data_IF_066662392903
#
_entry.id   IF_066662392903
#
_cell.length_a   1.000
_cell.length_b   1.000
_cell.length_c   1.000
_cell.angle_alpha   90.00
_cell.angle_beta   90.00
_cell.angle_gamma   90.00
#
_symmetry.space_group_name_H-M   'P 1'
#
loop_
_entity.id
_entity.type
_entity.pdbx_description
1 polymer ?
#
# COMPACT_ATOMS: atom_id res chain seq x y z
N UNK A 1 13.70 43.24 31.02
CA UNK A 1 15.43 42.95 32.00
C UNK A 1 15.69 41.73 30.73
N UNK A 2 17.02 41.94 30.52
CA UNK A 2 17.76 40.79 29.79
C UNK A 2 18.31 39.77 30.18
N UNK A 3 18.26 38.58 29.49
CA UNK A 3 19.49 37.52 29.55
C UNK A 3 19.40 36.78 28.73
N UNK A 4 20.15 36.99 27.21
CA UNK A 4 21.55 36.50 27.30
C UNK A 4 21.84 34.52 27.12
N UNK A 5 21.89 34.43 25.37
CA UNK A 5 21.94 33.38 25.03
C UNK A 5 23.75 32.73 25.85
N UNK A 6 23.72 31.62 25.49
CA UNK A 6 24.88 30.78 25.50
C UNK A 6 25.17 29.54 24.89
N UNK A 7 26.00 29.40 24.11
CA UNK A 7 26.72 28.54 23.40
C UNK A 7 26.94 27.39 24.12
N UNK A 8 27.10 25.79 23.25
CA UNK A 8 27.82 25.08 23.76
C UNK A 8 28.41 24.40 22.55
N UNK A 9 29.60 24.11 22.49
CA UNK A 9 30.71 23.85 21.77
C UNK A 9 30.33 22.88 21.42
N UNK A 10 30.98 22.12 20.65
CA UNK A 10 31.91 21.14 20.19
C UNK A 10 31.47 19.68 20.84
N UNK A 11 31.55 18.43 19.93
CA UNK A 11 31.33 17.17 20.05
C UNK A 11 31.60 16.24 18.92
N UNK A 12 32.81 16.28 18.62
CA UNK A 12 33.39 15.38 17.16
C UNK A 12 32.74 13.68 17.62
N UNK A 13 31.45 13.35 16.80
CA UNK A 13 31.44 12.23 16.74
C UNK A 13 31.98 11.30 15.74
N UNK A 14 32.95 10.17 15.33
CA UNK A 14 32.72 9.53 14.66
C UNK A 14 32.50 8.68 13.81
N UNK A 15 32.52 9.02 12.18
CA UNK A 15 31.32 8.72 11.55
C UNK A 15 32.13 7.05 11.32
N UNK A 16 31.01 6.33 12.09
CA UNK A 16 30.72 4.82 11.68
C UNK A 16 30.38 4.32 10.48
N UNK A 17 30.97 4.07 9.57
CA UNK A 17 30.48 3.77 8.24
C UNK A 17 29.03 2.90 8.02
N UNK A 18 28.09 3.75 8.33
CA UNK A 18 26.94 2.84 7.47
C UNK A 18 27.04 2.65 5.62
N UNK A 19 26.99 1.51 6.11
CA UNK A 19 26.51 0.29 5.13
C UNK A 19 25.11 0.04 4.90
N UNK A 20 24.27 0.82 4.46
CA UNK A 20 22.66 0.53 4.56
C UNK A 20 22.08 1.11 2.93
N UNK A 21 21.77 0.15 2.10
CA UNK A 21 20.92 0.81 0.91
C UNK A 21 21.13 2.02 0.42
N UNK A 22 22.28 2.51 -0.26
CA UNK A 22 22.62 3.40 -1.10
C UNK A 22 21.27 3.88 -1.97
N UNK A 23 20.64 4.68 -1.20
CA UNK A 23 19.47 4.99 -2.34
C UNK A 23 20.25 5.94 -3.37
N UNK A 24 19.96 5.57 -4.96
CA UNK A 24 20.05 6.07 -6.41
C UNK A 24 20.69 7.47 -6.12
N UNK A 25 21.37 8.22 -5.20
CA UNK A 25 21.35 9.92 -5.36
C UNK A 25 22.28 10.11 -6.16
N UNK A 26 21.11 10.00 -7.54
CA UNK A 26 21.52 10.86 -8.50
C UNK A 26 22.52 12.26 -8.30
N UNK A 27 23.84 12.20 -8.81
CA UNK A 27 24.89 13.36 -8.86
C UNK A 27 23.68 15.06 -8.83
N UNK A 28 23.94 15.68 -7.63
CA UNK A 28 23.25 16.63 -7.64
C UNK A 28 23.50 17.78 -8.80
N UNK A 29 24.19 17.42 -10.23
CA UNK A 29 24.37 18.00 -11.19
C UNK A 29 23.41 17.55 -12.33
N UNK A 30 22.06 17.15 -11.77
CA UNK A 30 21.71 16.43 -13.22
C UNK A 30 20.17 16.25 -13.32
N UNK A 31 19.98 17.27 -12.04
CA UNK A 31 18.47 18.19 -12.12
C UNK A 31 18.41 19.47 -12.60
N UNK A 32 17.70 20.04 -13.28
CA UNK A 32 17.61 21.65 -13.56
C UNK A 32 16.33 21.92 -14.18
N UNK A 33 15.32 22.75 -12.72
CA UNK A 33 14.20 23.15 -13.46
C UNK A 33 13.61 23.39 -12.00
N UNK A 34 13.19 24.68 -12.02
CA UNK A 34 12.56 25.29 -11.14
C UNK A 34 11.28 25.10 -11.46
N UNK A 35 10.13 24.40 -10.53
CA UNK A 35 9.29 24.45 -10.88
C UNK A 35 8.38 23.00 -11.29
N UNK A 36 7.62 22.07 -10.72
CA UNK A 36 7.02 20.45 -11.06
C UNK A 36 6.00 21.31 -12.73
N UNK A 37 6.15 20.84 -13.34
CA UNK A 37 5.16 20.38 -14.73
C UNK A 37 3.29 20.21 -14.30
N UNK A 38 3.41 19.19 -13.55
CA UNK A 38 2.56 18.40 -12.48
C UNK A 38 2.34 18.03 -11.09
N UNK A 39 1.42 18.30 -10.38
CA UNK A 39 1.66 17.75 -9.10
C UNK A 39 0.37 17.16 -8.52
N UNK A 40 0.50 16.33 -8.01
CA UNK A 40 -0.79 15.00 -7.88
C UNK A 40 -0.97 14.79 -6.13
N UNK A 41 -1.88 14.87 -5.72
CA UNK A 41 -1.94 13.90 -4.35
C UNK A 41 -2.10 12.53 -4.86
N UNK A 42 -1.97 11.78 -3.62
CA UNK A 42 -2.29 10.04 -4.04
C UNK A 42 -2.34 9.15 -2.96
N UNK A 43 -3.81 9.05 -2.79
CA UNK A 43 -4.19 8.44 -1.67
C UNK A 43 -5.12 6.92 -2.08
N UNK A 44 -5.58 5.97 -1.56
CA UNK A 44 -6.63 4.97 -1.55
C UNK A 44 -6.98 4.56 -0.01
N UNK A 45 -7.60 3.73 -0.04
CA UNK A 45 -8.37 2.97 1.10
C UNK A 45 -9.03 4.02 2.36
N UNK A 46 -10.11 4.52 2.14
CA UNK A 46 -9.91 5.81 2.78
C UNK A 46 -11.19 5.17 3.87
N UNK A 47 -12.11 4.16 3.51
CA UNK A 47 -12.97 3.10 3.86
C UNK A 47 -13.76 3.85 4.88
N UNK A 48 -14.41 4.98 4.29
CA UNK A 48 -15.48 5.83 5.14
C UNK A 48 -16.18 4.92 5.89
N UNK A 49 -16.81 4.94 6.76
CA UNK A 49 -18.08 3.87 7.38
C UNK A 49 -18.63 4.50 8.04
N UNK A 50 -19.57 5.79 8.23
CA UNK A 50 -20.27 6.20 8.14
C UNK A 50 -21.55 5.59 7.85
N UNK A 51 -22.50 5.80 9.08
CA UNK A 51 -23.71 4.29 8.70
C UNK A 51 -23.95 3.30 9.47
N UNK A 52 -23.22 3.16 9.73
CA UNK A 52 -22.71 1.91 11.18
C UNK A 52 -23.93 2.12 12.26
N UNK A 53 -24.99 2.59 12.56
CA UNK A 53 -26.01 3.15 13.73
C UNK A 53 -25.47 4.54 14.29
N UNK A 54 -24.43 5.18 14.48
CA UNK A 54 -24.18 6.39 14.57
C UNK A 54 -23.62 7.71 13.39
N UNK A 55 -24.58 8.08 12.50
CA UNK A 55 -24.22 8.99 11.72
C UNK A 55 -23.31 9.91 12.07
N UNK A 56 -23.16 10.40 13.43
CA UNK A 56 -22.43 11.04 14.16
C UNK A 56 -20.98 11.24 14.33
N UNK A 57 -20.33 10.23 13.78
CA UNK A 57 -18.73 9.72 13.60
C UNK A 57 -18.59 9.87 12.34
N UNK A 58 -17.85 10.92 11.64
CA UNK A 58 -17.86 11.68 10.91
C UNK A 58 -15.97 11.89 10.87
N UNK A 59 -15.61 10.87 11.64
CA UNK A 59 -13.71 10.63 12.21
C UNK A 59 -13.23 10.49 10.98
N UNK A 60 -13.44 9.31 10.17
CA UNK A 60 -12.88 9.14 8.50
C UNK A 60 -13.08 9.84 7.14
N UNK A 61 -14.11 10.73 7.52
CA UNK A 61 -14.14 12.14 6.62
C UNK A 61 -13.27 13.18 6.74
N UNK A 62 -13.27 13.39 8.23
CA UNK A 62 -12.31 14.43 8.91
C UNK A 62 -10.75 14.37 8.52
N UNK A 63 -10.12 12.58 8.70
CA UNK A 63 -8.70 13.12 8.14
C UNK A 63 -8.53 12.87 6.98
N UNK A 64 -9.65 12.11 5.62
CA UNK A 64 -9.52 12.87 4.40
C UNK A 64 -9.61 14.08 3.67
N UNK A 65 -10.77 14.86 4.99
CA UNK A 65 -10.59 16.61 4.55
C UNK A 65 -9.35 17.35 4.68
N UNK A 66 -8.53 16.63 5.92
CA UNK A 66 -7.18 17.66 6.60
C UNK A 66 -6.34 16.92 5.04
N UNK A 67 -6.50 15.35 5.03
CA UNK A 67 -5.40 15.29 3.95
C UNK A 67 -5.69 16.43 2.39
N UNK A 68 -6.97 16.47 1.72
CA UNK A 68 -7.32 17.09 1.00
C UNK A 68 -6.37 18.63 0.79
N UNK A 69 -7.31 19.31 2.49
CA UNK A 69 -6.02 20.85 3.02
C UNK A 69 -4.73 20.83 2.80
N UNK A 70 -3.95 19.45 3.16
CA UNK A 70 -2.92 19.46 3.02
C UNK A 70 -2.39 19.38 1.61
N UNK A 71 -2.78 18.66 0.63
CA UNK A 71 -2.81 18.19 -0.56
C UNK A 71 -3.31 20.19 -1.38
N UNK A 72 -3.74 20.93 -0.80
CA UNK A 72 -4.25 22.28 -1.71
C UNK A 72 -3.37 23.14 -0.90
N UNK A 73 -2.60 22.78 -0.19
CA UNK A 73 -1.15 23.61 0.49
C UNK A 73 -0.11 23.40 -0.51
N UNK A 74 -0.11 22.13 -1.10
CA UNK A 74 1.11 21.82 -1.59
C UNK A 74 0.74 22.23 -3.36
N UNK A 75 -0.13 22.78 -3.72
CA UNK A 75 -0.95 23.27 -5.27
C UNK A 75 -1.28 22.03 -5.86
N UNK A 76 -1.66 21.19 -5.65
CA UNK A 76 -1.95 20.10 -6.20
C UNK A 76 -2.55 20.34 -7.57
N UNK A 77 -2.67 20.19 -8.87
CA UNK A 77 -3.59 20.11 -10.21
C UNK A 77 -4.36 18.77 -10.20
N UNK A 78 -4.42 17.62 -9.24
CA UNK A 78 -5.18 16.86 -9.45
C UNK A 78 -5.03 15.71 -8.14
N UNK A 79 -6.32 15.12 -7.47
CA UNK A 79 -6.11 14.21 -6.59
C UNK A 79 -6.56 12.96 -7.23
N UNK A 80 -5.52 11.69 -7.05
CA UNK A 80 -6.23 10.44 -7.18
C UNK A 80 -6.57 9.65 -6.54
N UNK A 81 -7.71 8.95 -5.78
CA UNK A 81 -8.07 8.51 -5.28
C UNK A 81 -8.39 6.63 -6.17
N UNK A 82 -7.22 6.17 -5.35
CA UNK A 82 -7.26 4.68 -6.06
C UNK A 82 -8.00 3.51 -5.15
N UNK A 83 -9.35 3.90 -5.33
CA UNK A 83 -10.69 2.94 -4.70
C UNK A 83 -10.62 2.76 -3.16
N UNK A 84 -11.52 2.07 -2.86
CA UNK A 84 -11.86 2.03 -1.54
C UNK A 84 -12.18 2.99 -0.50
N UNK A 85 -13.40 4.20 -1.25
CA UNK A 85 -13.26 5.14 -0.69
C UNK A 85 -14.18 4.92 0.59
N UNK A 86 -15.60 4.43 0.21
CA UNK A 86 -16.55 3.36 1.14
C UNK A 86 -16.10 2.20 1.66
N UNK A 87 -16.31 2.05 2.89
CA UNK A 87 -15.97 0.78 3.91
C UNK A 87 -16.77 -0.65 3.23
N UNK A 88 -18.65 0.30 2.74
CA UNK A 88 -19.41 -1.32 2.77
C UNK A 88 -20.25 -0.23 1.52
N UNK A 89 -19.73 0.31 0.30
CA UNK A 89 -20.01 0.84 -0.90
C UNK A 89 -21.86 1.19 -0.55
N UNK A 90 -22.16 1.90 0.39
CA UNK A 90 -23.40 2.40 0.63
C UNK A 90 -23.46 3.72 0.12
N UNK A 91 -24.38 4.22 -0.33
CA UNK A 91 -24.46 5.75 -1.01
C UNK A 91 -24.14 6.77 -0.09
N UNK A 92 -24.54 6.54 1.05
CA UNK A 92 -24.25 7.64 2.06
C UNK A 92 -22.63 7.91 2.18
N UNK A 93 -22.29 7.03 1.96
CA UNK A 93 -20.30 6.76 2.65
C UNK A 93 -19.92 7.24 1.77
N UNK A 94 -20.59 6.74 0.36
CA UNK A 94 -19.83 7.74 -1.11
C UNK A 94 -20.06 9.32 -1.09
N UNK A 95 -21.02 9.60 -0.90
CA UNK A 95 -21.86 11.21 -0.91
C UNK A 95 -20.97 11.53 0.75
N UNK A 96 -20.72 11.01 1.88
CA UNK A 96 -19.87 11.77 2.56
C UNK A 96 -18.55 11.93 2.19
N UNK A 97 -17.72 10.93 1.24
CA UNK A 97 -16.86 11.74 0.52
C UNK A 97 -16.47 12.39 -0.32
N UNK A 98 -17.71 12.89 -1.08
CA UNK A 98 -17.97 13.57 -1.95
C UNK A 98 -18.31 14.81 -1.43
N UNK A 99 -18.99 14.91 -0.07
CA UNK A 99 -19.19 16.26 0.22
C UNK A 99 -17.96 16.53 0.77
N UNK A 100 -16.98 15.79 1.59
CA UNK A 100 -15.78 15.99 2.02
C UNK A 100 -14.65 16.98 0.85
N UNK A 101 -14.82 16.23 -0.35
CA UNK A 101 -13.97 17.11 -1.36
C UNK A 101 -14.80 18.47 -1.64
N UNK A 102 -16.10 18.31 -1.86
CA UNK A 102 -16.72 19.89 -2.53
C UNK A 102 -16.03 21.03 -1.26
N UNK A 103 -16.65 20.50 0.29
CA UNK A 103 -16.04 21.55 1.36
C UNK A 103 -14.33 21.82 1.11
N UNK A 104 -13.48 21.22 0.37
CA UNK A 104 -11.77 21.55 0.20
C UNK A 104 -12.19 22.20 -1.28
N UNK A 105 -12.75 21.63 -2.00
CA UNK A 105 -12.21 21.96 -3.44
C UNK A 105 -13.90 22.35 -3.98
N UNK A 106 -14.09 23.37 -3.86
CA UNK A 106 -15.78 23.48 -4.10
C UNK A 106 -16.10 23.84 -5.31
N UNK A 107 -16.36 23.28 -6.65
CA UNK A 107 -17.01 23.79 -7.79
C UNK A 107 -15.41 22.97 -8.70
N UNK A 108 -14.63 21.70 -7.76
CA UNK A 108 -13.66 21.22 -8.46
C UNK A 108 -12.35 22.22 -8.32
N UNK A 109 -12.69 23.58 -7.45
CA UNK A 109 -11.25 24.52 -7.35
C UNK A 109 -11.07 25.05 -5.96
N UNK A 110 -9.40 24.88 -5.72
CA UNK A 110 -8.67 25.69 -4.91
C UNK A 110 -9.54 27.07 -4.55
N UNK A 111 -9.85 27.11 -2.92
CA UNK A 111 -10.23 27.98 -2.25
C UNK A 111 -9.05 28.99 -2.19
N UNK A 112 -8.06 28.59 -2.69
CA UNK A 112 -6.81 29.71 -2.00
C UNK A 112 -6.19 30.54 -3.11
N UNK A 113 -6.30 29.73 -4.16
CA UNK A 113 -5.76 30.30 -5.46
C UNK A 113 -6.52 30.44 -7.12
N UNK A 114 -7.79 29.81 -6.58
CA UNK A 114 -9.12 29.31 -7.93
C UNK A 114 -8.40 28.12 -9.21
N UNK A 115 -6.90 28.03 -8.78
CA UNK A 115 -6.72 26.71 -9.52
C UNK A 115 -7.66 25.37 -9.48
N UNK A 116 -8.25 25.25 -10.58
CA UNK A 116 -8.51 23.69 -10.53
C UNK A 116 -7.92 22.86 -10.38
N UNK A 117 -8.60 21.62 -9.29
CA UNK A 117 -8.15 20.44 -9.19
C UNK A 117 -9.23 19.21 -9.42
N UNK A 118 -8.33 18.20 -10.16
CA UNK A 118 -9.36 17.11 -10.83
C UNK A 118 -8.99 16.21 -10.26
N UNK A 119 -10.50 15.46 -10.15
CA UNK A 119 -10.90 14.23 -9.74
C UNK A 119 -10.22 13.20 -10.22
N UNK A 120 -9.06 12.11 -9.68
CA UNK A 120 -9.48 10.98 -10.81
C UNK A 120 -9.41 10.06 -9.95
N UNK A 121 -10.16 9.90 -9.46
CA UNK A 121 -10.88 8.95 -8.43
C UNK A 121 -11.39 7.64 -9.45
N UNK A 122 -11.32 6.19 -8.90
CA UNK A 122 -11.95 5.00 -9.35
C UNK A 122 -12.28 4.34 -8.13
N UNK A 123 -13.48 3.68 -8.29
CA UNK A 123 -14.23 2.70 -7.20
C UNK A 123 -13.39 1.68 -7.19
N UNK A 124 -13.02 1.08 -5.79
CA UNK A 124 -12.79 -0.40 -4.79
C UNK A 124 -13.63 -1.47 -5.52
N UNK A 125 -13.35 -2.15 -4.85
CA UNK A 125 -14.18 -3.51 -4.57
C UNK A 125 -14.89 -3.18 -3.26
N UNK A 126 -14.90 -2.70 -2.30
CA UNK A 126 -15.78 -1.91 -0.82
C UNK A 126 -16.45 -1.34 -1.47
N UNK A 127 -16.74 -0.33 -2.84
CA UNK A 127 -17.22 0.30 -2.86
C UNK A 127 -18.54 -0.07 -3.57
N UNK A 128 -18.38 -1.60 -3.91
CA UNK A 128 -19.20 -2.25 -4.85
C UNK A 128 -19.94 -3.26 -3.83
N UNK A 129 -19.51 -3.34 -2.34
CA UNK A 129 -19.93 -4.32 -1.52
C UNK A 129 -21.70 -4.40 -1.15
N UNK A 130 -21.99 -3.30 -0.90
CA UNK A 130 -23.11 -2.62 -0.73
C UNK A 130 -24.29 -3.26 -1.81
N UNK A 131 -23.69 -3.67 -3.01
CA UNK A 131 -24.47 -4.70 -3.67
C UNK A 131 -24.69 -5.89 -3.76
N UNK A 132 -23.69 -6.48 -2.48
CA UNK A 132 -23.91 -8.43 -2.33
C UNK A 132 -24.36 -8.11 -0.51
N UNK A 133 -25.09 -7.24 -0.76
CA UNK A 133 -26.16 -7.31 0.80
C UNK A 133 -27.65 -7.35 1.13
N UNK A 134 -27.76 -8.07 0.37
CA UNK A 134 -29.45 -8.84 0.25
C UNK A 134 -29.44 -9.93 1.36
N UNK A 135 -27.72 -9.83 1.83
CA UNK A 135 -27.52 -10.85 2.97
C UNK A 135 -27.59 -9.68 4.38
N UNK A 136 -27.10 -8.45 4.50
CA UNK A 136 -27.16 -7.86 5.35
C UNK A 136 -28.20 -7.99 6.42
N UNK A 137 -27.68 -8.37 7.54
CA UNK A 137 -28.33 -7.75 8.88
C UNK A 137 -29.15 -6.81 8.79
N UNK A 138 -30.90 -6.65 8.32
CA UNK A 138 -31.09 -5.51 8.80
C UNK A 138 -31.30 -4.93 9.67
N UNK A 139 -30.98 -5.33 10.81
CA UNK A 139 -31.08 -5.25 12.42
C UNK A 139 -29.84 -4.00 12.45
N UNK A 140 -28.96 -3.56 11.51
CA UNK A 140 -27.86 -2.72 11.77
C UNK A 140 -28.31 -1.34 10.99
N UNK A 141 -29.22 -1.33 10.40
CA UNK A 141 -29.68 -0.58 9.14
C UNK A 141 -31.20 0.11 9.52
N UNK A 142 -31.68 1.05 9.45
CA UNK A 142 -33.41 1.91 9.40
C UNK A 142 -33.36 1.30 8.00
N UNK A 143 -34.34 1.13 7.55
CA UNK A 143 -35.02 1.01 6.80
C UNK A 143 -35.09 1.69 5.51
N UNK A 144 -34.73 3.36 5.75
CA UNK A 144 -34.54 4.46 5.09
C UNK A 144 -32.67 4.37 4.44
N UNK A 145 -32.31 3.83 5.16
CA UNK A 145 -30.79 3.40 5.27
C UNK A 145 -30.38 2.22 3.93
N UNK A 146 -30.90 1.43 4.53
CA UNK A 146 -31.31 0.53 3.18
C UNK A 146 -31.88 0.16 1.97
N UNK A 147 -32.71 1.05 2.10
CA UNK A 147 -33.49 1.77 0.49
C UNK A 147 -32.40 2.39 0.01
N UNK A 148 -31.58 3.35 0.22
CA UNK A 148 -30.33 4.16 -0.02
C UNK A 148 -29.53 3.43 -0.57
N UNK A 149 -28.97 2.24 0.64
CA UNK A 149 -28.11 1.58 -0.30
C UNK A 149 -28.56 0.66 -1.39
N UNK A 150 -29.82 0.13 -1.12
CA UNK A 150 -30.03 -0.60 -3.15
C UNK A 150 -30.35 0.69 -3.99
N UNK A 151 -29.94 1.81 -4.10
CA UNK A 151 -29.59 2.96 -4.67
C UNK A 151 -28.00 2.65 -5.15
N UNK A 152 -26.95 1.88 -4.45
CA UNK A 152 -25.95 1.90 -4.49
C UNK A 152 -25.62 0.34 -5.88
N UNK A 153 -26.64 -0.24 -5.83
CA UNK A 153 -26.85 -1.20 -7.10
C UNK A 153 -26.23 -0.65 -8.35
N UNK A 154 -26.54 0.61 -8.80
CA UNK A 154 -26.55 1.47 -10.02
C UNK A 154 -25.28 2.27 -9.49
N UNK A 155 -24.37 2.05 -9.48
CA UNK A 155 -22.68 2.46 -9.76
C UNK A 155 -22.31 3.90 -10.45
N UNK A 156 -23.34 3.76 -11.36
CA UNK A 156 -23.53 5.48 -12.36
C UNK A 156 -24.03 6.27 -11.43
N UNK A 157 -25.43 6.27 -10.64
CA UNK A 157 -26.10 6.95 -10.08
C UNK A 157 -25.18 7.13 -9.03
N UNK A 158 -25.14 6.44 -8.06
CA UNK A 158 -23.72 6.24 -7.26
C UNK A 158 -23.13 7.36 -7.03
N UNK A 159 -21.99 7.26 -8.28
CA UNK A 159 -20.93 8.45 -8.85
C UNK A 159 -21.36 9.75 -8.60
N UNK A 160 -22.20 9.43 -10.34
CA UNK A 160 -22.84 10.73 -10.29
C UNK A 160 -23.53 11.88 -8.85
N UNK A 161 -24.27 10.87 -8.10
CA UNK A 161 -24.86 11.50 -7.02
C UNK A 161 -23.38 12.36 -6.13
N UNK A 162 -22.62 11.53 -5.27
CA UNK A 162 -21.38 12.03 -4.88
C UNK A 162 -20.10 12.82 -5.47
N UNK A 163 -20.27 12.57 -6.62
CA UNK A 163 -18.73 13.56 -7.20
C UNK A 163 -19.36 14.29 -8.50
N UNK A 164 -20.86 14.20 -8.84
CA UNK A 164 -21.12 15.77 -9.60
C UNK A 164 -20.66 15.26 -10.78
N UNK A 165 -20.21 13.91 -11.55
CA UNK A 165 -19.58 13.32 -12.27
C UNK A 165 -20.69 12.71 -13.36
N UNK A 166 -20.14 12.33 -14.48
CA UNK A 166 -20.71 11.37 -15.38
C UNK A 166 -20.24 10.03 -15.20
N UNK A 167 -20.21 8.75 -14.89
CA UNK A 167 -19.67 7.39 -14.83
C UNK A 167 -19.22 7.01 -16.25
N UNK A 168 -18.10 6.13 -15.86
CA UNK A 168 -17.47 5.44 -17.61
C UNK A 168 -17.05 4.69 -16.22
N UNK A 169 -16.61 3.17 -16.95
CA UNK A 169 -16.36 2.25 -16.55
C UNK A 169 -14.52 2.28 -16.40
N UNK A 170 -13.88 2.84 -17.60
CA UNK A 170 -13.05 3.67 -17.87
C UNK A 170 -12.73 4.36 -18.52
N UNK A 171 -12.28 5.95 -17.27
CA UNK A 171 -12.43 7.36 -18.12
C UNK A 171 -10.82 7.68 -18.65
N UNK A 172 -10.88 8.75 -19.69
CA UNK A 172 -9.21 9.24 -19.37
C UNK A 172 -9.68 10.51 -19.47
N UNK A 173 -9.01 11.44 -19.03
CA UNK A 173 -8.93 12.64 -18.90
C UNK A 173 -7.39 13.45 -19.02
N UNK A 174 -7.61 14.38 -19.42
CA UNK A 174 -6.02 14.94 -19.48
C UNK A 174 -6.00 16.02 -18.44
N UNK A 175 -4.82 16.59 -17.92
CA UNK A 175 -4.67 17.47 -16.77
C UNK A 175 -3.15 17.68 -16.97
N UNK A 176 -3.10 19.15 -17.26
CA UNK A 176 -1.88 20.06 -17.53
C UNK A 176 -0.62 19.62 -18.82
N UNK A 177 -2.05 18.89 -19.75
CA UNK A 177 -1.50 17.94 -20.97
C UNK A 177 -0.65 16.51 -20.20
N UNK A 178 -0.89 15.98 -19.23
CA UNK A 178 -0.86 14.45 -19.04
C UNK A 178 -1.98 13.49 -19.07
N UNK A 179 -1.47 12.41 -19.55
CA UNK A 179 -2.88 11.61 -19.61
C UNK A 179 -3.12 10.33 -18.17
N UNK A 180 -4.74 10.52 -18.26
CA UNK A 180 -4.91 9.78 -16.83
C UNK A 180 -5.55 8.74 -17.51
N UNK A 181 -5.56 7.05 -17.38
CA UNK A 181 -6.66 6.44 -17.56
C UNK A 181 -6.96 5.69 -16.59
N UNK A 182 -8.49 6.35 -15.75
CA UNK A 182 -8.58 5.32 -13.94
C UNK A 182 -9.39 4.12 -14.91
N UNK A 183 -9.47 2.58 -14.14
CA UNK A 183 -10.56 1.80 -14.54
C UNK A 183 -10.86 1.76 -12.92
N UNK A 184 -12.38 2.04 -13.16
CA UNK A 184 -13.33 1.40 -11.75
C UNK A 184 -13.35 -0.18 -11.82
N UNK A 185 -12.72 -0.34 -10.77
CA UNK A 185 -13.60 -1.65 -10.10
C UNK A 185 -14.87 -2.35 -10.77
N UNK A 186 -15.19 -3.59 -11.14
CA UNK A 186 -16.14 -3.74 -11.70
C UNK A 186 -16.72 -5.40 -11.15
N UNK A 187 -18.23 -5.39 -11.49
CA UNK A 187 -19.13 -6.50 -10.88
C UNK A 187 -19.18 -7.43 -11.94
N UNK A 188 -18.84 -8.15 -11.81
CA UNK A 188 -19.20 -10.14 -12.59
C UNK A 188 -18.78 -11.41 -11.68
N UNK A 189 -18.89 -12.58 -12.35
CA UNK A 189 -18.42 -13.66 -11.81
C UNK A 189 -17.24 -13.68 -12.12
N UNK A 190 -16.68 -12.86 -12.87
CA UNK A 190 -15.10 -13.22 -13.52
C UNK A 190 -14.31 -11.47 -12.94
N UNK A 191 -15.02 -11.01 -11.91
CA UNK A 191 -14.17 -9.74 -11.22
C UNK A 191 -13.49 -9.49 -10.35
N UNK A 192 -13.90 -10.19 -9.73
CA UNK A 192 -12.91 -11.29 -8.13
C UNK A 192 -11.22 -10.89 -8.54
N UNK A 193 -11.05 -10.08 -8.37
CA UNK A 193 -9.26 -9.88 -8.58
C UNK A 193 -9.05 -9.47 -9.67
N UNK A 194 -9.56 -8.44 -10.45
CA UNK A 194 -9.48 -7.85 -11.61
C UNK A 194 -10.71 -6.90 -12.44
N UNK A 195 -9.92 -6.35 -13.73
CA UNK A 195 -11.36 -5.37 -14.08
C UNK A 195 -10.46 -6.08 -16.14
N UNK A 196 -11.64 -6.93 -16.17
CA UNK A 196 -11.33 -7.41 -17.52
C UNK A 196 -11.33 -6.38 -18.68
N UNK A 197 -12.27 -5.37 -18.74
CA UNK A 197 -12.60 -4.37 -19.86
C UNK A 197 -11.00 -3.29 -19.55
N UNK A 198 -10.30 -3.70 -19.07
CA UNK A 198 -8.82 -2.80 -19.40
C UNK A 198 -7.67 -3.35 -20.37
N UNK A 199 -8.23 -4.57 -20.89
CA UNK A 199 -7.02 -5.22 -21.66
C UNK A 199 -7.48 -4.73 -23.05
N UNK A 200 -9.06 -4.99 -23.22
CA UNK A 200 -9.49 -4.49 -25.25
C UNK A 200 -9.87 -3.07 -24.91
N UNK A 201 -9.67 -2.30 -23.56
CA UNK A 201 -10.08 -0.70 -23.73
C UNK A 201 -8.81 -0.32 -24.33
N UNK A 202 -7.68 -0.80 -23.97
CA UNK A 202 -6.48 -0.26 -24.51
C UNK A 202 -5.33 -0.59 -25.56
N UNK A 203 -6.16 -1.58 -26.22
CA UNK A 203 -5.98 -1.99 -27.15
C UNK A 203 -6.73 -1.22 -28.44
N UNK A 204 -8.20 -0.64 -27.95
CA UNK A 204 -9.11 -0.23 -28.98
C UNK A 204 -8.22 1.14 -29.15
N UNK A 205 -7.54 1.85 -27.85
CA UNK A 205 -7.27 3.47 -27.48
C UNK A 205 -5.38 3.73 -27.91
N UNK A 206 -5.12 2.96 -27.80
CA UNK A 206 -3.59 2.57 -28.21
C UNK A 206 -3.07 3.93 -29.09
N UNK A 207 -3.68 4.18 -29.63
CA UNK A 207 -3.13 5.29 -30.89
C UNK A 207 -3.41 6.80 -30.03
N UNK A 208 -4.64 6.71 -29.01
CA UNK A 208 -4.72 7.65 -28.05
C UNK A 208 -3.79 8.27 -26.98
N UNK A 209 -3.16 7.35 -26.75
CA UNK A 209 -1.87 7.37 -25.46
C UNK A 209 -0.70 7.95 -26.11
N UNK A 210 -0.40 9.33 -25.53
CA UNK A 210 1.00 10.31 -25.94
C UNK A 210 2.21 9.10 -25.35
N UNK A 211 2.95 8.68 -26.22
CA UNK A 211 4.24 7.73 -25.59
C UNK A 211 5.48 8.82 -25.33
N UNK A 212 5.61 9.97 -25.45
CA UNK A 212 6.84 10.65 -25.50
C UNK A 212 6.65 11.72 -23.58
N UNK A 213 5.19 11.58 -22.82
CA UNK A 213 5.12 11.53 -21.78
C UNK A 213 4.94 10.68 -21.13
N UNK A 214 5.07 10.52 -19.47
CA UNK A 214 4.64 9.67 -18.87
C UNK A 214 3.20 9.67 -18.75
N UNK A 215 2.45 8.66 -18.98
CA UNK A 215 0.48 8.48 -18.65
C UNK A 215 0.50 7.63 -17.31
N UNK A 216 -0.10 8.15 -16.61
CA UNK A 216 -1.21 7.82 -15.28
C UNK A 216 -2.03 7.17 -15.55
N UNK A 217 -2.61 5.45 -15.24
CA UNK A 217 -3.45 5.25 -15.00
C UNK A 217 -3.36 4.29 -13.42
N UNK A 218 -4.94 4.26 -13.18
CA UNK A 218 -5.61 4.21 -11.93
C UNK A 218 -6.64 2.43 -11.78
N UNK A 219 -6.27 1.81 -11.06
CA UNK A 219 -7.51 1.12 -10.66
C UNK A 219 -6.54 0.90 -9.16
N UNK A 220 -7.59 -0.21 -8.76
CA UNK A 220 -7.57 -0.29 -7.06
C UNK A 220 -6.74 -2.08 -7.01
N UNK A 221 -6.89 -2.68 -7.57
CA UNK A 221 -6.20 -4.19 -7.21
C UNK A 221 -4.58 -3.63 -7.86
N UNK A 222 -3.78 -4.28 -7.46
CA UNK A 222 -2.16 -4.46 -8.19
C UNK A 222 -2.22 -4.88 -9.60
N UNK A 223 -1.66 -4.42 -10.41
CA UNK A 223 -1.31 -5.10 -11.51
C UNK A 223 -0.78 -6.51 -11.21
N UNK A 224 -0.81 -7.79 -11.61
CA UNK A 224 -0.37 -8.73 -11.15
C UNK A 224 1.58 -9.00 -12.07
N UNK A 225 1.79 -9.42 -10.68
CA UNK A 225 3.93 -9.92 -10.41
C UNK A 225 4.02 -8.56 -10.87
N UNK A 226 3.27 -7.45 -10.08
CA UNK A 226 4.19 -6.05 -9.62
C UNK A 226 4.79 -5.58 -8.70
N UNK A 227 3.74 -4.97 -7.45
CA UNK A 227 4.44 -4.37 -6.31
C UNK A 227 3.91 -5.71 -5.54
N UNK A 228 4.89 -5.56 -4.78
CA UNK A 228 4.49 -7.03 -3.53
C UNK A 228 4.74 -8.16 -3.53
N UNK A 229 4.82 -8.94 -4.94
CA UNK A 229 4.87 -9.82 -5.72
C UNK A 229 4.15 -11.01 -5.70
N UNK A 230 4.45 -12.00 -4.90
CA UNK A 230 3.51 -12.94 -4.67
C UNK A 230 2.96 -12.97 -3.41
N UNK A 231 3.12 -11.76 -2.35
CA UNK A 231 2.55 -11.03 -1.17
C UNK A 231 1.63 -10.35 -1.62
N UNK A 232 1.39 -9.58 -2.76
CA UNK A 232 0.58 -8.80 -3.28
C UNK A 232 -0.66 -9.74 -2.43
N UNK A 233 -1.52 -8.92 -2.09
CA UNK A 233 -3.10 -9.48 -1.35
C UNK A 233 -3.61 -9.04 -3.00
N UNK A 234 -4.53 -10.24 -3.31
CA UNK A 234 -5.64 -9.89 -4.43
C UNK A 234 -5.24 -9.34 -5.39
N UNK A 235 -4.03 -9.46 -6.39
CA UNK A 235 -3.65 -8.83 -7.63
C UNK A 235 -4.92 -9.29 -8.68
N UNK A 236 -4.59 -8.29 -9.45
CA UNK A 236 -5.98 -8.44 -10.74
C UNK A 236 -4.95 -10.16 -11.62
N UNK A 237 -6.02 -10.63 -11.96
CA UNK A 237 -6.01 -11.59 -12.86
C UNK A 237 -4.73 -11.20 -14.17
N UNK A 238 -3.99 -10.79 -14.22
CA UNK A 238 -3.13 -9.77 -15.21
C UNK A 238 -3.70 -9.07 -16.26
N UNK A 239 -4.98 -8.34 -16.29
CA UNK A 239 -5.43 -7.57 -17.22
C UNK A 239 -4.50 -6.23 -17.36
N UNK A 240 -4.55 -5.54 -16.42
CA UNK A 240 -3.68 -4.70 -16.58
C UNK A 240 -1.92 -4.73 -16.65
N UNK A 241 -1.37 -5.53 -16.12
CA UNK A 241 -0.42 -6.20 -16.78
C UNK A 241 -0.07 -6.31 -18.09
N UNK A 242 -0.95 -7.18 -18.80
CA UNK A 242 -0.64 -7.84 -20.11
C UNK A 242 -1.54 -6.11 -21.31
N UNK A 243 -1.88 -5.40 -20.24
CA UNK A 243 -2.30 -3.81 -21.05
C UNK A 243 -1.13 -2.85 -21.28
N UNK A 244 -0.87 -2.46 -19.42
CA UNK A 244 0.27 -1.94 -19.92
C UNK A 244 1.50 -2.48 -20.17
N UNK A 245 2.19 -3.45 -19.95
CA UNK A 245 3.47 -3.93 -20.84
C UNK A 245 3.62 -3.33 -22.48
N UNK A 246 2.96 -3.54 -23.13
CA UNK A 246 2.54 -2.36 -24.42
C UNK A 246 3.07 -1.11 -24.40
N UNK A 247 2.96 -0.45 -23.23
CA UNK A 247 3.86 1.08 -22.74
C UNK A 247 4.21 0.66 -21.76
N UNK A 248 5.82 1.18 -22.21
CA UNK A 248 7.02 1.54 -21.10
C UNK A 248 7.08 3.22 -20.53
N UNK A 249 6.37 3.90 -21.02
CA UNK A 249 5.79 5.05 -19.93
C UNK A 249 5.20 5.44 -19.01
N UNK A 250 3.92 4.48 -18.94
CA UNK A 250 2.88 3.92 -17.91
C UNK A 250 3.06 4.19 -16.67
N UNK A 251 2.54 4.99 -15.76
CA UNK A 251 2.77 4.64 -14.36
C UNK A 251 1.30 4.74 -13.34
N UNK A 252 1.43 3.45 -13.15
CA UNK A 252 0.12 2.93 -12.00
C UNK A 252 -0.23 3.34 -10.81
N UNK A 253 -0.84 3.39 -10.33
CA UNK A 253 -1.21 3.36 -9.01
C UNK A 253 -2.34 2.76 -8.41
N UNK A 254 -2.24 2.45 -7.75
CA UNK A 254 -3.04 1.44 -7.27
C UNK A 254 -3.11 0.84 -5.91
N UNK A 255 -4.40 0.46 -5.14
CA UNK A 255 -4.56 0.51 -3.21
C UNK A 255 -4.99 -0.91 -2.95
N UNK A 256 -5.91 -1.13 -2.45
CA UNK A 256 -6.07 -2.66 -1.69
C UNK A 256 -5.77 -3.43 -0.81
N UNK A 257 -3.76 -3.79 -1.17
CA UNK A 257 -3.08 -4.70 -0.10
C UNK A 257 -2.91 -4.04 1.64
N UNK A 258 -3.06 -2.17 1.58
CA UNK A 258 -2.95 -1.42 2.68
C UNK A 258 -1.71 -1.38 3.28
N UNK A 259 -0.94 -2.25 1.90
CA UNK A 259 0.72 -2.61 2.73
C UNK A 259 1.06 -0.30 2.77
N UNK A 260 2.23 -0.39 3.84
CA UNK A 260 2.57 0.55 4.14
C UNK A 260 3.69 0.99 3.32
N UNK A 261 3.85 2.83 2.85
CA UNK A 261 4.69 2.97 2.13
C UNK A 261 6.10 2.78 2.20
N UNK A 262 6.53 2.37 3.38
CA UNK A 262 7.69 2.43 4.10
C UNK A 262 8.35 0.98 3.52
N UNK A 263 7.55 -0.06 2.73
CA UNK A 263 7.60 -1.18 2.33
C UNK A 263 8.42 -1.02 0.88
N UNK A 264 9.87 -1.56 0.79
CA UNK A 264 10.23 -0.86 -0.03
C UNK A 264 9.62 -1.40 -1.71
N UNK A 265 8.86 -2.43 -1.50
CA UNK A 265 8.00 -3.15 -2.74
C UNK A 265 7.19 -2.44 -3.16
N UNK A 266 6.51 -1.02 -2.53
CA UNK A 266 5.61 -0.31 -2.62
C UNK A 266 5.85 0.58 -4.11
N UNK A 267 7.27 0.47 -4.71
CA UNK A 267 7.49 0.33 -5.94
C UNK A 267 7.93 -0.05 -6.78
N UNK A 268 7.72 -0.69 -8.03
CA UNK A 268 8.17 -1.80 -8.89
C UNK A 268 8.58 -1.21 -10.15
N UNK A 269 9.52 -1.60 -11.36
CA UNK A 269 9.73 -1.24 -12.37
C UNK A 269 10.22 -2.39 -13.36
N UNK A 270 8.91 -2.58 -14.30
CA UNK A 270 9.48 -3.33 -15.09
C UNK A 270 9.25 -3.46 -16.58
N UNK A 271 8.30 -3.88 -17.36
CA UNK A 271 7.86 -3.38 -18.56
C UNK A 271 7.00 -1.95 -18.54
N UNK A 272 6.82 -1.60 -17.08
CA UNK A 272 6.35 -0.29 -16.63
C UNK A 272 6.28 0.18 -15.34
N UNK A 273 5.94 1.07 -14.16
CA UNK A 273 5.95 1.80 -13.59
C UNK A 273 4.44 1.35 -12.75
N UNK A 274 5.07 0.95 -11.24
CA UNK A 274 3.48 0.11 -10.59
C UNK A 274 4.48 0.49 -9.39
N UNK A 275 3.00 1.76 -8.18
CA UNK A 275 3.05 2.02 -7.22
C UNK A 275 1.94 1.65 -6.22
N UNK A 276 2.14 1.08 -5.35
CA UNK A 276 1.57 0.80 -4.03
C UNK A 276 0.95 2.27 -3.12
N UNK A 277 -0.16 2.91 -3.58
CA UNK A 277 -0.96 3.80 -2.82
C UNK A 277 -0.94 3.85 -1.00
N UNK A 278 -0.61 2.71 -0.36
CA UNK A 278 -0.95 2.54 0.88
C UNK A 278 -2.37 2.79 1.24
N UNK A 279 -2.68 2.93 2.60
CA UNK A 279 -4.25 3.14 2.74
C UNK A 279 -3.67 4.58 3.79
N UNK A 280 -5.29 5.42 3.86
CA UNK A 280 -5.79 6.36 4.71
C UNK A 280 -6.27 6.02 5.86
N UNK A 281 -6.49 4.79 6.52
CA UNK A 281 -7.72 4.29 7.48
C UNK A 281 -6.52 3.38 8.42
N UNK A 282 -6.10 1.87 7.77
CA UNK A 282 -5.45 1.13 8.37
C UNK A 282 -4.69 0.41 7.85
N UNK A 283 -3.51 -0.46 8.00
CA UNK A 283 -2.30 -1.20 7.54
C UNK A 283 -2.70 -2.34 8.03
N UNK A 284 -1.22 -3.01 7.32
CA UNK A 284 -1.27 -4.54 7.95
C UNK A 284 -1.74 -5.59 7.72
N UNK A 285 -0.96 -6.93 6.91
CA UNK A 285 -1.94 -8.25 6.91
C UNK A 285 -2.69 -8.83 8.26
N UNK A 286 -2.04 -9.00 9.09
CA UNK A 286 -1.85 -9.82 10.33
C UNK A 286 -2.41 -9.07 11.63
N UNK A 287 -2.16 -8.03 11.62
CA UNK A 287 -2.61 -6.85 12.86
C UNK A 287 -2.96 -5.75 12.21
N UNK A 288 -4.06 -5.39 12.20
CA UNK A 288 -4.97 -4.17 11.41
C UNK A 288 -4.24 -2.91 12.80
N UNK A 289 -3.47 -1.89 12.12
CA UNK A 289 -3.39 -0.65 12.60
C UNK A 289 -3.62 0.56 12.05
N UNK A 290 -3.91 1.50 13.08
CA UNK A 290 -4.07 2.92 12.39
C UNK A 290 -2.86 3.02 11.50
N UNK A 291 -3.40 3.55 10.03
CA UNK A 291 -1.89 4.02 9.14
C UNK A 291 -2.96 5.36 8.36
N UNK A 292 -2.41 6.22 7.72
CA UNK A 292 -2.73 7.45 7.21
C UNK A 292 -1.61 7.58 6.54
N UNK A 293 -1.39 7.34 5.21
CA UNK A 293 -0.29 7.40 4.48
C UNK A 293 -1.03 7.76 2.82
N UNK A 294 -0.21 8.30 2.06
CA UNK A 294 -0.19 8.49 0.98
C UNK A 294 0.91 9.37 -0.13
N UNK A 295 1.02 10.11 -1.09
CA UNK A 295 1.60 10.53 -1.84
C UNK A 295 1.43 11.64 -2.26
N UNK A 296 2.74 12.84 -2.41
CA UNK A 296 2.59 14.03 -3.42
C UNK A 296 3.32 13.41 -4.58
N UNK A 297 2.82 13.72 -5.67
CA UNK A 297 3.81 13.09 -6.77
C UNK A 297 3.96 14.58 -7.76
N UNK A 298 5.20 14.57 -7.63
CA UNK A 298 6.03 16.50 -8.99
C UNK A 298 5.99 15.35 -10.19
N UNK A 299 6.14 15.97 -10.95
CA UNK A 299 6.24 15.86 -12.53
C UNK A 299 6.88 16.52 -13.17
N UNK A 300 8.36 16.38 -13.38
CA UNK A 300 9.03 17.70 -13.91
C UNK A 300 9.79 17.04 -15.22
N UNK A 301 10.49 17.82 -16.24
CA UNK A 301 10.47 17.20 -17.61
C UNK A 301 11.55 16.54 -17.50
N UNK A 302 12.57 15.72 -16.64
CA UNK A 302 13.68 14.88 -16.67
C UNK A 302 13.04 13.81 -15.40
N UNK A 303 12.20 14.03 -14.65
CA UNK A 303 11.95 13.35 -13.30
C UNK A 303 10.44 12.82 -13.00
N UNK A 304 10.16 11.89 -12.30
CA UNK A 304 8.98 12.21 -11.10
C UNK A 304 9.76 11.93 -10.04
N UNK A 305 9.59 13.23 -9.01
CA UNK A 305 9.40 12.65 -7.51
C UNK A 305 8.41 12.63 -6.55
N UNK A 306 8.44 11.17 -6.08
CA UNK A 306 7.36 11.01 -5.05
C UNK A 306 7.71 10.77 -3.66
N UNK A 307 6.84 12.13 -2.71
CA UNK A 307 7.14 12.36 -1.49
C UNK A 307 6.29 11.32 -1.20
N UNK A 308 6.51 10.49 -0.15
CA UNK A 308 6.15 9.54 1.03
C UNK A 308 5.61 10.19 2.34
N UNK A 309 4.11 10.18 2.21
CA UNK A 309 4.23 11.06 3.97
C UNK A 309 3.24 10.20 4.46
N UNK A 310 3.20 10.04 5.93
CA UNK A 310 2.47 9.86 7.02
C UNK A 310 1.44 10.97 8.01
N UNK A 311 0.19 10.90 7.20
CA UNK A 311 -0.68 12.40 7.86
C UNK A 311 -0.66 11.69 9.29
N UNK A 312 -0.98 10.81 9.79
CA UNK A 312 -0.74 10.40 11.31
C UNK A 312 -0.07 11.12 12.55
N UNK A 313 1.51 10.74 11.77
CA UNK A 313 2.29 11.49 12.26
C UNK A 313 2.70 13.03 11.78
N UNK A 314 2.30 13.87 10.69
CA UNK A 314 2.36 14.82 9.88
C UNK A 314 3.77 14.66 9.65
N UNK A 315 4.56 13.52 8.90
CA UNK A 315 5.91 13.73 8.79
C UNK A 315 6.57 12.89 7.07
N UNK A 316 7.53 12.59 6.60
CA UNK A 316 7.66 12.39 5.67
C UNK A 316 8.15 10.93 5.86
N UNK A 317 8.28 9.37 5.16
CA UNK A 317 8.35 8.65 5.29
C UNK A 317 9.34 8.32 4.14
N UNK A 318 11.00 8.40 5.21
CA UNK A 318 12.20 8.35 4.34
C UNK A 318 12.50 9.17 3.39
N UNK A 319 13.14 8.42 2.71
CA UNK A 319 13.55 9.78 1.24
C UNK A 319 12.75 9.91 0.01
N UNK A 320 12.75 10.46 -0.50
CA UNK A 320 11.56 10.43 -2.08
C UNK A 320 12.30 9.14 -3.11
N UNK A 321 10.95 8.95 -3.28
CA UNK A 321 11.09 8.16 -4.25
C UNK A 321 11.59 9.14 -6.44
N UNK A 322 12.60 9.09 -6.65
CA UNK A 322 12.60 9.75 -7.97
C UNK A 322 12.98 8.63 -9.30
N UNK A 323 12.09 8.52 -10.09
CA UNK A 323 11.88 7.93 -11.27
C UNK A 323 12.20 9.18 -12.30
N UNK A 324 13.63 8.48 -12.78
CA UNK A 324 14.39 9.62 -14.23
C UNK A 324 13.20 9.38 -15.23
N UNK A 325 13.06 10.21 -16.10
CA UNK A 325 12.34 10.49 -17.57
C UNK A 325 13.41 10.13 -18.64
N UNK A 326 13.06 9.53 -19.99
CA UNK A 326 12.03 9.05 -19.91
C UNK A 326 11.88 7.44 -19.30
N UNK A 327 10.91 6.97 -18.55
CA UNK A 327 10.70 6.01 -17.62
C UNK A 327 11.51 4.82 -17.88
N UNK A 328 11.39 4.58 -18.73
CA UNK A 328 11.95 3.32 -19.87
C UNK A 328 13.51 3.07 -19.76
N UNK A 329 14.05 3.91 -19.53
CA UNK A 329 15.45 3.89 -19.63
C UNK A 329 16.04 3.42 -18.65
N UNK A 330 15.80 4.19 -17.07
CA UNK A 330 16.38 4.03 -15.93
C UNK A 330 15.40 3.58 -15.26
N UNK A 331 15.76 1.94 -14.62
CA UNK A 331 15.02 1.45 -13.60
C UNK A 331 15.67 1.30 -12.16
N UNK A 332 15.49 2.54 -11.51
CA UNK A 332 16.11 2.43 -10.25
C UNK A 332 15.44 1.13 -9.15
N UNK A 333 14.11 1.17 -9.48
CA UNK A 333 13.04 0.27 -8.98
C UNK A 333 12.80 -1.20 -9.64
N UNK A 334 13.74 -1.50 -10.20
CA UNK A 334 13.77 -2.84 -10.80
C UNK A 334 14.00 -3.50 -10.02
N UNK A 335 13.35 -4.91 -9.92
CA UNK A 335 13.18 -6.12 -8.33
C UNK A 335 14.72 -6.60 -8.56
N UNK A 336 15.23 -6.78 -9.66
CA UNK A 336 16.60 -7.73 -9.71
C UNK A 336 17.61 -6.81 -9.05
N UNK A 337 17.77 -5.37 -9.77
CA UNK A 337 18.43 -4.25 -9.06
C UNK A 337 18.89 -4.06 -7.44
N UNK A 338 17.17 -3.62 -7.10
CA UNK A 338 16.97 -3.64 -5.29
C UNK A 338 17.47 -4.98 -4.86
N UNK A 339 17.13 -6.13 -5.19
CA UNK A 339 17.26 -7.71 -4.37
C UNK A 339 19.19 -7.32 -4.55
N UNK A 340 19.89 -7.26 -5.47
CA UNK A 340 21.28 -7.39 -5.33
C UNK A 340 22.12 -6.35 -4.77
N UNK A 341 20.87 -5.06 -4.37
CA UNK A 341 21.88 -4.12 -3.51
C UNK A 341 21.07 -4.24 -2.39
N UNK A 342 20.17 -5.07 -1.62
CA UNK A 342 19.61 -5.43 -0.71
C UNK A 342 20.76 -6.20 -0.11
N UNK A 343 20.91 -6.08 1.43
CA UNK A 343 21.73 -6.78 2.44
C UNK A 343 20.63 -8.08 3.07
N UNK A 344 21.49 -8.95 3.24
CA UNK A 344 20.43 -10.32 3.84
C UNK A 344 20.17 -10.19 5.27
N UNK A 345 18.95 -10.07 6.36
CA UNK A 345 19.09 -9.83 7.69
C UNK A 345 19.57 -10.71 8.47
N UNK A 346 20.06 -10.11 9.35
CA UNK A 346 20.99 -10.81 10.63
C UNK A 346 20.41 -10.92 11.68
N UNK A 347 20.28 -12.15 12.57
CA UNK A 347 20.35 -11.75 13.61
C UNK A 347 21.10 -11.35 14.50
N UNK A 348 20.84 -10.61 15.73
CA UNK A 348 22.15 -10.68 16.72
C UNK A 348 23.05 -11.78 16.99
N UNK A 349 24.34 -11.28 17.48
CA UNK A 349 25.20 -12.43 17.50
C UNK A 349 25.28 -13.34 18.93
N UNK A 350 24.24 -12.57 19.81
CA UNK A 350 23.72 -13.38 20.87
C UNK A 350 22.59 -13.77 20.87
N UNK A 351 21.68 -13.71 20.08
CA UNK A 351 20.32 -14.32 20.07
C UNK A 351 19.94 -15.64 19.72
N UNK A 352 18.99 -15.91 20.34
CA UNK A 352 18.79 -17.15 20.70
C UNK A 352 16.93 -17.56 20.48
N UNK A 353 16.53 -18.58 19.84
CA UNK A 353 15.02 -18.80 19.94
C UNK A 353 14.56 -19.49 21.31
N UNK A 354 13.33 -18.70 21.69
CA UNK A 354 12.36 -19.38 22.54
C UNK A 354 11.32 -20.43 21.97
N UNK A 355 11.86 -21.71 22.49
CA UNK A 355 10.75 -22.51 21.94
C UNK A 355 10.03 -22.81 23.25
N UNK A 356 8.48 -23.38 23.06
CA UNK A 356 7.51 -23.32 23.98
C UNK A 356 6.60 -25.08 23.24
N UNK A 357 6.39 -25.58 24.20
CA UNK A 357 5.41 -26.87 23.58
C UNK A 357 3.80 -26.44 23.22
N UNK A 358 2.89 -26.27 22.24
CA UNK A 358 1.59 -26.32 22.49
C UNK A 358 1.32 -27.32 22.62
N UNK A 359 -0.15 -27.58 23.11
CA UNK A 359 -0.84 -28.74 22.96
C UNK A 359 -2.48 -28.32 22.83
N UNK A 360 -3.01 -28.95 22.26
CA UNK A 360 -4.52 -28.60 22.68
C UNK A 360 -5.63 -29.61 21.92
N UNK A 361 -5.49 -31.07 23.06
CA UNK A 361 -5.87 -31.96 22.84
C UNK A 361 -7.45 -32.47 22.27
N UNK A 362 -8.28 -30.96 22.71
CA UNK A 362 -9.57 -30.63 21.98
C UNK A 362 -9.42 -30.45 21.07
N UNK A 363 -8.94 -30.14 20.19
CA UNK A 363 -8.74 -29.65 18.33
C UNK A 363 -7.41 -30.51 17.94
N UNK A 364 -7.13 -31.29 18.83
CA UNK A 364 -5.94 -32.03 17.87
C UNK A 364 -5.04 -31.22 17.56
N UNK A 365 -4.87 -30.47 17.64
CA UNK A 365 -3.20 -29.79 17.14
C UNK A 365 -2.83 -29.45 18.22
N UNK A 366 -1.40 -29.45 17.85
CA UNK A 366 0.07 -29.88 18.62
C UNK A 366 1.19 -28.45 18.06
N UNK A 367 2.20 -28.35 18.45
CA UNK A 367 3.08 -27.63 17.86
C UNK A 367 3.96 -27.03 18.57
N UNK A 368 4.70 -25.87 18.67
CA UNK A 368 5.56 -25.40 19.11
C UNK A 368 5.44 -23.75 18.96
N UNK A 369 5.43 -23.08 20.28
CA UNK A 369 5.55 -21.68 19.99
C UNK A 369 6.96 -20.80 19.47
N UNK A 370 6.55 -20.56 18.72
CA UNK A 370 8.61 -19.65 19.09
C UNK A 370 8.68 -18.75 18.81
N UNK A 371 9.00 -18.05 19.96
CA UNK A 371 9.46 -16.44 20.09
C UNK A 371 11.61 -16.47 19.28
N UNK A 372 10.97 -15.20 17.99
CA UNK A 372 11.87 -15.09 16.78
C UNK A 372 12.63 -14.09 17.30
N UNK A 373 13.59 -13.53 17.60
CA UNK A 373 13.92 -12.44 17.66
C UNK A 373 14.43 -11.16 16.91
N UNK A 374 14.37 -10.17 16.48
CA UNK A 374 14.49 -9.02 15.28
C UNK A 374 15.84 -9.79 14.51
N UNK A 375 15.41 -9.92 13.06
CA UNK A 375 16.71 -9.85 12.24
C UNK A 375 16.92 -8.84 11.96
N UNK A 376 17.46 -8.20 11.48
CA UNK A 376 17.92 -6.76 10.52
C UNK A 376 18.77 -6.28 9.50
N UNK A 377 18.93 -5.51 8.67
CA UNK A 377 19.80 -5.65 7.35
C UNK A 377 19.94 -3.69 7.62
N UNK A 378 20.74 -3.14 8.33
CA UNK A 378 20.96 -2.28 8.29
C UNK A 378 19.79 -1.48 9.50
N UNK A 379 18.88 -0.59 8.91
CA UNK A 379 17.73 0.13 9.51
C UNK A 379 16.66 -0.65 8.93
N UNK A 380 16.23 -1.85 8.47
CA UNK A 380 15.25 -2.32 7.61
C UNK A 380 15.31 -3.71 8.44
N UNK A 381 13.99 -4.22 9.28
CA UNK A 381 13.51 -5.49 9.64
C UNK A 381 13.66 -6.36 8.52
N UNK A 382 13.95 -7.63 9.10
CA UNK A 382 13.21 -9.22 8.15
C UNK A 382 11.74 -8.93 8.05
N UNK A 383 12.03 -8.95 7.10
CA UNK A 383 9.99 -9.09 6.28
C UNK A 383 9.48 -10.36 6.70
N UNK A 384 9.88 -11.57 6.79
CA UNK A 384 9.64 -13.15 7.36
C UNK A 384 10.59 -13.96 7.19
N UNK A 385 10.40 -14.94 8.56
CA UNK A 385 11.31 -16.30 8.83
C UNK A 385 10.62 -17.39 8.08
N UNK A 386 11.61 -18.28 7.71
CA UNK A 386 11.36 -19.79 7.12
C UNK A 386 11.64 -20.10 8.72
N UNK A 387 10.76 -21.21 8.86
CA UNK A 387 10.33 -21.81 10.12
C UNK A 387 10.11 -23.05 9.59
N UNK A 388 11.52 -24.17 10.37
CA UNK A 388 11.55 -25.58 9.97
C UNK A 388 11.29 -26.13 11.10
N UNK A 389 10.54 -27.39 11.30
CA UNK A 389 10.48 -27.72 12.80
C UNK A 389 10.51 -29.44 12.15
N UNK A 390 11.90 -30.24 12.95
CA UNK A 390 12.27 -31.54 13.03
C UNK A 390 11.68 -32.41 13.92
N UNK A 391 11.04 -33.65 14.06
CA UNK A 391 10.85 -34.14 15.75
C UNK A 391 10.21 -35.57 15.40
N UNK A 392 10.31 -36.30 15.96
CA UNK A 392 9.74 -37.79 16.04
C UNK A 392 8.09 -37.89 16.64
N UNK A 393 7.29 -38.55 15.76
CA UNK A 393 5.75 -38.21 16.34
C UNK A 393 5.66 -39.42 17.48
N UNK A 394 4.43 -39.50 18.30
CA UNK A 394 4.20 -40.89 18.67
C UNK A 394 4.22 -42.07 18.48
N UNK A 395 4.13 -42.38 16.81
CA UNK A 395 4.24 -43.86 16.29
C UNK A 395 5.70 -44.31 16.09
N UNK A 396 6.92 -43.11 16.31
CA UNK A 396 8.08 -42.98 15.96
C UNK A 396 8.81 -42.91 14.53
N UNK A 397 7.69 -41.84 14.01
CA UNK A 397 8.24 -41.55 12.38
C UNK A 397 8.43 -40.02 12.30
N UNK A 398 9.64 -39.74 11.52
CA UNK A 398 10.16 -38.41 11.74
C UNK A 398 9.08 -37.71 10.87
N UNK A 399 9.55 -36.38 11.77
CA UNK A 399 8.21 -35.65 10.68
C UNK A 399 8.83 -34.16 10.48
N UNK A 400 8.76 -33.60 9.57
CA UNK A 400 9.41 -32.26 8.77
C UNK A 400 8.55 -31.27 8.47
N UNK A 401 8.38 -29.98 9.27
CA UNK A 401 7.39 -29.31 8.91
C UNK A 401 8.46 -27.65 8.31
N UNK A 402 7.77 -27.38 7.21
CA UNK A 402 8.26 -26.07 6.77
C UNK A 402 7.30 -25.13 6.45
N UNK A 403 7.02 -24.01 7.42
CA UNK A 403 6.47 -23.00 6.93
C UNK A 403 6.80 -21.89 6.87
N UNK A 404 6.12 -20.37 6.82
CA UNK A 404 6.32 -18.90 6.47
C UNK A 404 6.07 -17.85 8.05
N UNK A 405 6.61 -17.56 8.59
CA UNK A 405 6.16 -16.73 9.38
C UNK A 405 6.43 -14.93 8.86
N UNK A 406 5.43 -14.17 8.90
CA UNK A 406 5.51 -12.84 8.42
C UNK A 406 5.99 -12.45 9.65
N UNK A 407 6.82 -11.36 9.47
CA UNK A 407 7.09 -10.57 11.02
C UNK A 407 6.06 -9.53 10.98
N UNK A 408 4.97 -9.27 11.47
CA UNK A 408 3.59 -8.20 11.85
C UNK A 408 3.88 -7.04 12.03
N UNK A 409 5.34 -6.95 12.63
CA UNK A 409 5.90 -5.47 12.87
C UNK A 409 6.70 -4.80 11.78
N UNK A 410 7.06 -5.40 10.86
CA UNK A 410 7.57 -4.93 9.42
C UNK A 410 7.33 -3.70 8.73
N UNK A 411 5.89 -3.76 8.76
CA UNK A 411 5.71 -2.24 8.29
C UNK A 411 4.60 -1.25 9.71
N UNK A 412 5.39 -1.40 10.53
CA UNK A 412 4.74 -1.15 12.08
C UNK A 412 5.37 0.12 12.02
N UNK A 413 4.93 1.07 13.29
CA UNK A 413 5.55 2.87 13.35
C UNK A 413 6.91 2.50 14.22
N UNK A 414 7.98 3.05 14.13
CA UNK A 414 9.66 2.48 14.83
C UNK A 414 9.31 2.27 15.84
N UNK A 415 8.73 2.79 17.01
CA UNK A 415 8.47 2.61 18.41
C UNK A 415 7.78 1.14 18.56
N UNK A 416 7.84 0.37 17.94
CA UNK A 416 7.52 -1.16 18.06
C UNK A 416 8.82 -1.72 17.04
N UNK A 417 9.06 -1.28 16.22
CA UNK A 417 10.74 -1.92 15.93
C UNK A 417 11.69 -2.73 17.47
N UNK A 418 12.25 -3.65 16.24
CA UNK A 418 13.19 -4.22 17.14
C UNK A 418 12.26 -5.39 18.35
N UNK A 419 11.00 -5.40 18.39
CA UNK A 419 10.14 -6.58 19.42
C UNK A 419 10.16 -7.84 18.41
N UNK A 420 10.63 -8.98 19.29
CA UNK A 420 10.28 -10.05 18.94
C UNK A 420 8.88 -10.39 18.02
N UNK A 421 9.16 -11.32 17.29
CA UNK A 421 7.77 -12.29 16.50
C UNK A 421 7.89 -12.97 16.98
N UNK A 422 6.59 -13.47 17.41
CA UNK A 422 6.08 -14.18 18.61
C UNK A 422 5.04 -15.45 17.14
N UNK A 423 5.49 -17.17 17.26
CA UNK A 423 4.56 -17.70 15.57
C UNK A 423 4.55 -19.03 16.16
N UNK A 424 3.38 -19.62 16.13
CA UNK A 424 3.29 -20.60 16.20
C UNK A 424 2.78 -21.55 15.44
N UNK A 425 3.89 -22.60 15.50
CA UNK A 425 4.36 -23.85 14.49
C UNK A 425 3.36 -25.10 14.92
N UNK A 426 2.01 -24.89 13.85
CA UNK A 426 1.31 -26.22 14.14
C UNK A 426 1.11 -27.38 13.28
N UNK A 427 0.76 -28.46 13.99
CA UNK A 427 0.69 -29.58 13.22
C UNK A 427 -0.22 -30.87 13.91
N UNK A 428 -0.74 -31.52 13.23
CA UNK A 428 -1.71 -32.79 13.71
C UNK A 428 -1.16 -34.04 14.36
N UNK A 429 0.15 -33.88 14.54
CA UNK A 429 0.91 -35.08 14.76
C UNK A 429 1.68 -34.27 16.40
N UNK A 430 1.24 -35.39 17.52
CA UNK A 430 1.73 -35.12 18.85
C UNK A 430 3.41 -35.65 18.99
N UNK A 431 4.36 -34.28 19.11
CA UNK A 431 5.67 -35.19 19.64
C UNK A 431 6.06 -36.51 20.37
N UNK A 432 6.66 -37.05 20.17
CA UNK A 432 7.25 -38.43 20.96
C UNK A 432 7.97 -37.92 22.58
N UNK A 433 8.04 -36.44 22.65
CA UNK A 433 9.18 -36.26 23.73
C UNK A 433 8.75 -34.48 24.06
N UNK A 434 8.00 -34.50 23.49
CA UNK A 434 7.12 -32.79 23.68
C UNK A 434 8.83 -31.74 22.80
N UNK A 435 9.44 -32.16 21.99
CA UNK A 435 10.54 -31.82 21.64
C UNK A 435 10.34 -31.58 20.01
N UNK A 436 11.16 -30.35 19.70
CA UNK A 436 11.47 -30.38 17.90
C UNK A 436 13.09 -29.53 17.86
N UNK A 437 13.51 -29.90 16.78
CA UNK A 437 14.80 -29.40 16.14
C UNK A 437 13.99 -28.01 15.16
N UNK A 438 13.63 -27.43 15.87
CA UNK A 438 13.65 -25.70 15.20
C UNK A 438 14.55 -25.03 14.80
N UNK A 439 14.48 -24.64 13.28
CA UNK A 439 15.14 -23.70 12.77
C UNK A 439 15.10 -22.50 11.96
N UNK A 440 15.34 -21.28 11.90
CA UNK A 440 14.49 -19.88 11.55
C UNK A 440 15.69 -19.19 10.54
N UNK A 441 15.57 -18.71 9.79
CA UNK A 441 15.85 -18.34 8.27
C UNK A 441 15.30 -16.98 8.51
N UNK A 442 15.92 -16.00 8.56
CA UNK A 442 15.28 -14.44 8.45
C UNK A 442 15.68 -14.27 6.83
N UNK A 443 14.31 -13.17 5.94
CA UNK A 443 14.46 -12.63 4.79
C UNK A 443 14.30 -11.36 4.39
N UNK A 444 14.47 -10.86 3.81
CA UNK A 444 14.07 -9.38 3.34
C UNK A 444 12.96 -9.78 2.66
N UNK A 445 12.30 -8.28 2.43
CA UNK A 445 11.02 -8.55 1.10
C UNK A 445 11.54 -8.99 -0.37
N UNK A 446 13.18 -9.25 -0.67
CA UNK A 446 13.36 -9.40 -1.49
C UNK A 446 13.88 -11.56 -1.78
N UNK A 447 13.53 -11.62 -0.75
CA UNK A 447 13.88 -13.22 -0.69
C UNK A 447 15.53 -13.49 -0.54
N UNK A 448 16.63 -12.60 -0.04
CA UNK A 448 17.57 -12.31 0.28
C UNK A 448 17.72 -13.22 1.72
N UNK A 449 18.24 -14.21 2.10
CA UNK A 449 18.33 -15.42 3.09
C UNK A 449 19.62 -14.56 4.13
N UNK A 450 19.30 -14.59 5.24
CA UNK A 450 20.33 -14.45 6.03
C UNK A 450 20.93 -15.53 7.14
N UNK A 451 21.32 -15.42 7.98
CA UNK A 451 21.72 -16.73 8.93
C UNK A 451 21.10 -17.07 9.36
N UNK A 452 20.74 -18.52 9.74
CA UNK A 452 19.93 -19.30 10.61
C UNK A 452 20.14 -19.41 11.72
N UNK A 453 18.96 -19.40 13.01
CA UNK A 453 19.09 -19.77 14.38
C UNK A 453 18.63 -21.48 14.63
N UNK A 454 18.80 -21.97 15.45
CA UNK A 454 18.53 -23.62 15.29
C UNK A 454 18.69 -23.16 17.33
N UNK A 455 16.99 -24.12 17.55
CA UNK A 455 17.02 -24.60 18.86
C UNK A 455 16.36 -25.91 19.22
#
# INVERSE_FOLDING_TARGET
MVVSRRSFLGGAFSLGALSGCRAFIAPAGFFSGDGANLVLGVISDIHVDCGRGDFKKFGDTAQFERTLRWFDGQGVDGVIVAGDMADNGMINQLACVGEAWFRVFPDGRSDRDGRKVEQLFVYGNHDYEGQHYDKFDVRYFEKKSFEAAQIARDPAKAWKLAFHEDYSPIWFKTVKGYQFVGAHWQLGKDAWGGIPAVEPWFREHAEKIDRTKPFFFIQHPHPKDTVYGADAWCPDKGYATRALSAFPNAVAFTGHSHTSLTDERSVWQGTFTSIGTSSLRYGGKVDRYEQRQGMLVKVYDDRIVIVRRDFLHDESLGDDWIIPLPVEKVKPFAFETRKAESAAPQFPDDAKLAVEPYEDDEKKTYGWTVTIPCATAGATRAFRYEVSAKFEDTAGQGVTLSDMAYDAKYNMPPEMSGAPTKYLVKTGHKSANGKAKITVTPLDCFGNRGKSLTA
#
